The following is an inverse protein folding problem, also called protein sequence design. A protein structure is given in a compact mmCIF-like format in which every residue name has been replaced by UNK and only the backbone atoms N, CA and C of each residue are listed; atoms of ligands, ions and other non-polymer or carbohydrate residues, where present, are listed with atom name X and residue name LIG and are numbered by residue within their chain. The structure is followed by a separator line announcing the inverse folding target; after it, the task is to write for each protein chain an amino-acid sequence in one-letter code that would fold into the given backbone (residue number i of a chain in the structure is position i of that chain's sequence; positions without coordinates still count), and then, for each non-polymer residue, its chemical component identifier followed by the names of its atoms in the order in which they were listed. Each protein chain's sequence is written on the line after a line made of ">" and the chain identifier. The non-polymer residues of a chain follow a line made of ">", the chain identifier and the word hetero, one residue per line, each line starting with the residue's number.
data_IF_858416975830
#
_entry.id   IF_858416975830
#
_cell.length_a   1.000
_cell.length_b   1.000
_cell.length_c   1.000
_cell.angle_alpha   90.00
_cell.angle_beta   90.00
_cell.angle_gamma   90.00
#
_symmetry.space_group_name_H-M   'P 1'
#
loop_
_entity.id
_entity.type
_entity.pdbx_description
1 polymer ?
#
# COMPACT_ATOMS: atom_id res chain seq x y z
N UNK A 1 14.45 -13.75 9.95
CA UNK A 1 13.73 -12.79 9.16
C UNK A 1 13.79 -11.71 9.93
N UNK A 2 14.55 -10.27 9.96
CA UNK A 2 14.64 -9.48 10.99
C UNK A 2 12.50 -8.73 10.77
N UNK A 3 12.71 -8.07 11.79
CA UNK A 3 11.08 -7.89 11.90
C UNK A 3 11.28 -6.22 11.61
N UNK A 4 10.76 -5.84 10.32
CA UNK A 4 10.44 -4.50 9.49
C UNK A 4 9.92 -3.70 10.67
N UNK A 5 9.13 -3.74 11.57
CA UNK A 5 8.47 -2.65 12.64
C UNK A 5 10.01 -2.33 13.41
N UNK A 6 10.39 -3.54 13.82
CA UNK A 6 11.74 -3.17 14.75
C UNK A 6 13.05 -2.21 13.95
N UNK A 7 13.59 -2.36 12.79
CA UNK A 7 13.61 -1.67 11.43
C UNK A 7 13.04 -0.46 11.66
N UNK A 8 12.30 0.13 11.68
CA UNK A 8 11.43 1.18 11.28
C UNK A 8 11.62 1.52 12.67
N UNK A 9 11.50 1.04 13.51
CA UNK A 9 11.06 1.98 15.25
C UNK A 9 12.42 2.71 15.94
N UNK A 10 13.32 2.08 15.52
CA UNK A 10 15.32 2.07 15.57
C UNK A 10 15.98 1.93 14.55
N UNK A 11 15.77 3.00 13.69
CA UNK A 11 16.24 2.57 12.10
C UNK A 11 18.03 3.29 12.25
N UNK A 12 18.53 3.78 13.75
CA UNK A 12 19.95 4.05 13.81
C UNK A 12 20.95 3.21 15.00
N UNK A 13 20.20 2.31 15.48
CA UNK A 13 20.57 1.10 16.19
C UNK A 13 20.90 0.01 15.21
N UNK A 14 19.92 -0.13 14.20
CA UNK A 14 20.00 -1.21 13.40
C UNK A 14 21.31 -0.89 12.17
N UNK A 15 21.47 0.74 12.17
CA UNK A 15 22.52 1.20 10.77
C UNK A 15 23.71 0.92 11.42
N UNK A 16 24.04 1.02 13.23
CA UNK A 16 25.16 0.95 13.69
C UNK A 16 25.81 -0.71 13.72
N UNK A 17 24.81 -1.74 14.05
CA UNK A 17 24.86 -2.88 13.82
C UNK A 17 25.27 -3.18 12.31
N UNK A 18 24.71 -2.82 11.37
CA UNK A 18 25.03 -3.01 10.25
C UNK A 18 26.30 -2.51 9.55
N UNK A 19 26.77 -1.30 9.92
CA UNK A 19 28.20 -0.67 9.61
C UNK A 19 29.32 -1.24 9.90
N UNK A 20 29.12 -2.56 11.26
CA UNK A 20 29.80 -3.80 11.64
C UNK A 20 30.43 -4.96 10.86
N UNK A 21 29.06 -4.76 10.08
CA UNK A 21 29.27 -6.29 8.60
C UNK A 21 29.49 -5.54 7.71
N UNK A 22 29.59 -4.23 7.62
CA UNK A 22 29.91 -3.22 6.24
C UNK A 22 29.20 -2.50 5.33
N UNK A 23 29.39 -1.60 4.60
CA UNK A 23 28.85 -0.48 4.27
C UNK A 23 28.01 -0.56 3.04
N UNK A 24 27.79 -2.65 2.03
CA UNK A 24 26.69 -3.17 1.55
C UNK A 24 25.41 -2.94 2.44
N UNK A 25 25.48 -3.46 4.00
CA UNK A 25 24.54 -3.95 4.58
C UNK A 25 23.52 -2.44 5.09
N UNK A 26 24.45 -1.28 5.18
CA UNK A 26 23.66 0.12 5.72
C UNK A 26 23.14 0.67 4.04
N UNK A 27 23.55 -0.05 2.96
CA UNK A 27 22.99 0.56 1.98
C UNK A 27 21.69 -0.47 1.82
N UNK A 28 21.18 -1.24 1.85
CA UNK A 28 20.23 -2.73 2.40
C UNK A 28 18.69 -2.01 2.99
N UNK A 29 19.43 -1.35 3.52
CA UNK A 29 18.68 -0.44 5.48
C UNK A 29 17.65 0.27 4.41
N UNK A 30 18.76 1.59 3.81
CA UNK A 30 18.15 2.38 3.22
C UNK A 30 16.96 2.21 2.20
N UNK A 31 17.22 0.60 1.63
CA UNK A 31 16.27 0.67 0.74
C UNK A 31 15.27 -0.09 0.99
N UNK A 32 15.05 -0.63 2.15
CA UNK A 32 14.36 -1.18 3.13
C UNK A 32 13.33 -0.63 3.48
N UNK A 33 13.85 0.74 4.49
CA UNK A 33 13.27 1.53 4.71
C UNK A 33 11.78 2.28 3.49
N UNK A 34 12.60 2.82 2.38
CA UNK A 34 11.94 3.02 1.30
C UNK A 34 10.49 2.42 0.90
N UNK A 35 11.33 0.92 0.47
CA UNK A 35 10.09 -0.36 0.67
C UNK A 35 8.95 -0.23 1.26
N UNK A 36 9.22 -0.09 2.67
CA UNK A 36 8.45 -0.34 3.68
C UNK A 36 7.50 1.14 3.60
N UNK A 37 7.86 2.17 3.32
CA UNK A 37 6.92 3.41 2.84
C UNK A 37 6.54 3.54 2.21
N UNK A 38 7.07 2.72 1.03
CA UNK A 38 6.13 2.74 0.03
C UNK A 38 4.94 1.32 0.05
N UNK A 39 5.10 0.95 0.90
CA UNK A 39 4.34 -0.62 1.08
C UNK A 39 2.81 0.58 2.04
N UNK A 40 3.20 0.73 3.04
CA UNK A 40 2.43 1.85 3.77
C UNK A 40 1.54 3.31 2.87
N UNK A 41 2.07 3.22 2.23
CA UNK A 41 1.14 4.40 1.18
C UNK A 41 0.49 4.06 0.35
N UNK A 42 1.08 2.62 -0.52
CA UNK A 42 -0.08 1.70 -1.17
C UNK A 42 -1.70 1.30 -0.44
N UNK A 43 -0.79 0.58 0.85
CA UNK A 43 -2.31 0.05 1.92
C UNK A 43 -3.08 1.37 2.09
N UNK A 44 -2.75 2.77 2.12
CA UNK A 44 -3.41 3.54 2.62
C UNK A 44 -4.23 4.04 1.55
N UNK A 45 -3.88 4.07 0.40
CA UNK A 45 -4.61 4.47 -0.62
C UNK A 45 -5.62 3.51 -1.33
N UNK A 46 -5.16 2.13 -1.21
CA UNK A 46 -6.30 1.27 -1.34
C UNK A 46 -7.12 1.27 -0.42
N UNK A 47 -7.34 1.26 0.53
CA UNK A 47 -8.08 1.74 1.85
C UNK A 47 -8.74 2.55 1.77
N UNK A 48 -8.34 4.00 0.90
CA UNK A 48 -9.18 5.06 0.74
C UNK A 48 -10.16 4.75 -0.49
N UNK A 49 -9.63 4.20 -1.37
CA UNK A 49 -9.91 3.66 -2.52
C UNK A 49 -11.78 3.00 -2.62
N UNK A 50 -11.49 1.86 -1.48
CA UNK A 50 -12.32 0.66 -1.05
C UNK A 50 -13.50 1.37 -0.37
N UNK A 51 -13.28 2.49 0.52
CA UNK A 51 -14.26 2.89 1.47
C UNK A 51 -15.15 4.19 0.36
N UNK A 52 -14.13 4.44 -0.73
CA UNK A 52 -14.68 5.22 -1.34
C UNK A 52 -15.81 4.35 -2.33
N UNK A 53 -15.39 3.20 -2.98
CA UNK A 53 -16.17 2.02 -3.58
C UNK A 53 -17.51 1.94 -3.27
N UNK A 54 -16.93 1.69 -1.69
CA UNK A 54 -18.48 1.20 -0.68
C UNK A 54 -19.31 2.05 -0.72
N UNK A 55 -18.69 3.64 -0.65
CA UNK A 55 -19.52 4.49 -0.04
C UNK A 55 -20.77 5.03 -1.14
N UNK A 56 -19.90 4.78 -2.83
CA UNK A 56 -21.00 5.01 -3.92
C UNK A 56 -21.25 4.45 -3.91
N UNK A 57 -21.27 3.11 -3.76
CA UNK A 57 -22.13 1.49 -4.28
C UNK A 57 -22.94 1.74 -2.97
N UNK A 58 -23.05 1.99 -1.82
CA UNK A 58 -24.46 2.74 -0.94
C UNK A 58 -25.16 3.42 -2.03
N UNK A 59 -24.76 4.61 -2.19
CA UNK A 59 -25.48 5.71 -2.82
C UNK A 59 -26.39 5.44 -3.55
N UNK A 60 -25.88 4.44 -5.05
CA UNK A 60 -26.17 3.95 -6.51
C UNK A 60 -27.40 3.02 -5.78
N UNK A 61 -27.20 2.32 -4.74
CA UNK A 61 -28.37 1.49 -4.20
C UNK A 61 -29.50 2.79 -3.75
N UNK A 62 -29.71 3.54 -3.13
CA UNK A 62 -30.17 4.43 -2.67
C UNK A 62 -30.77 5.17 -3.45
N UNK A 63 -30.48 5.55 -4.69
CA UNK A 63 -30.78 5.89 -5.86
C UNK A 63 -31.59 5.38 -6.66
N UNK A 64 -31.26 4.03 -7.15
CA UNK A 64 -32.11 3.08 -7.17
C UNK A 64 -33.50 2.89 -7.05
N UNK A 65 -33.46 2.77 -5.69
CA UNK A 65 -34.28 2.65 -4.84
C UNK A 65 -35.72 3.68 -4.89
N UNK A 66 -34.68 4.99 -4.47
CA UNK A 66 -35.57 6.36 -4.88
C UNK A 66 -35.99 6.50 -6.50
N UNK A 67 -35.35 5.43 -7.71
CA UNK A 67 -36.08 5.60 -8.88
C UNK A 67 -35.14 6.25 -9.72
N UNK A 68 -34.15 7.13 -9.25
CA UNK A 68 -33.30 7.74 -9.84
C UNK A 68 -32.31 7.78 -10.75
N UNK A 69 -31.62 8.58 -11.42
CA UNK A 69 -30.54 8.19 -12.02
C UNK A 69 -28.91 8.15 -11.60
N UNK A 70 -28.56 6.53 -11.40
CA UNK A 70 -27.28 6.24 -10.73
C UNK A 70 -26.16 5.91 -12.06
N UNK A 71 -26.14 6.10 -13.46
CA UNK A 71 -25.60 5.95 -14.43
C UNK A 71 -24.11 6.73 -14.35
N UNK A 72 -24.04 7.76 -14.11
CA UNK A 72 -23.07 8.25 -14.09
C UNK A 72 -22.19 8.32 -12.65
N UNK A 73 -22.56 8.05 -11.70
CA UNK A 73 -21.86 7.49 -10.54
C UNK A 73 -21.11 5.92 -10.62
N UNK A 74 -22.42 4.91 -11.58
CA UNK A 74 -21.47 3.39 -11.56
C UNK A 74 -20.41 4.03 -12.68
N UNK A 75 -20.29 4.69 -13.90
CA UNK A 75 -19.53 4.70 -15.33
C UNK A 75 -17.92 5.23 -14.16
N UNK A 76 -18.38 6.37 -12.73
CA UNK A 76 -17.00 6.52 -11.97
C UNK A 76 -16.66 5.50 -11.14
N UNK A 77 -17.19 4.56 -10.52
CA UNK A 77 -16.87 3.52 -9.76
C UNK A 77 -16.17 2.28 -10.80
N UNK A 78 -16.27 2.38 -12.32
CA UNK A 78 -15.31 0.94 -13.15
C UNK A 78 -13.69 2.04 -12.94
N UNK A 79 -13.71 3.59 -13.16
CA UNK A 79 -12.30 3.61 -12.85
C UNK A 79 -11.83 3.42 -11.91
N UNK A 80 -12.21 3.52 -10.41
CA UNK A 80 -12.42 3.27 -9.57
C UNK A 80 -11.26 1.19 -8.92
N UNK A 81 -12.57 1.07 -9.73
CA UNK A 81 -12.16 -0.48 -9.55
C UNK A 81 -11.17 -0.86 -9.95
N UNK A 82 -10.52 0.08 -11.27
CA UNK A 82 -9.35 -0.64 -11.96
C UNK A 82 -7.70 0.27 -11.55
N UNK A 83 -8.30 1.23 -10.69
CA UNK A 83 -7.12 1.92 -9.85
C UNK A 83 -7.15 1.13 -8.88
N UNK A 84 -7.60 0.28 -8.26
CA UNK A 84 -7.87 -0.56 -6.77
C UNK A 84 -6.71 -2.15 -7.30
N UNK A 85 -7.00 -2.34 -8.53
CA UNK A 85 -6.44 -3.90 -9.29
C UNK A 85 -4.96 -3.37 -9.49
N UNK A 86 -4.69 -2.46 -9.90
CA UNK A 86 -3.13 -1.49 -10.41
C UNK A 86 -2.45 -1.51 -8.45
N UNK A 87 -3.39 -0.63 -7.69
CA UNK A 87 -3.26 -0.64 -6.53
C UNK A 87 -2.87 -2.18 -5.76
N UNK A 88 -3.24 -2.84 -5.94
CA UNK A 88 -3.28 -3.86 -5.24
C UNK A 88 -2.07 -5.32 -6.23
N UNK A 89 -1.54 -5.09 -7.29
CA UNK A 89 -0.52 -5.61 -8.24
C UNK A 89 0.73 -4.52 -7.36
N UNK A 90 0.94 -3.22 -7.43
CA UNK A 90 2.04 -2.67 -7.35
C UNK A 90 2.43 -2.79 -5.30
N UNK A 91 1.25 -3.03 -4.76
CA UNK A 91 1.62 -3.23 -3.77
C UNK A 91 2.53 -4.90 -3.65
N UNK A 92 1.59 -5.42 -4.41
CA UNK A 92 2.40 -6.99 -4.09
C UNK A 92 4.03 -7.12 -4.58
N UNK A 93 3.92 -6.35 -5.43
CA UNK A 93 5.34 -5.96 -6.01
C UNK A 93 6.40 -5.61 -4.55
N UNK A 94 5.71 -4.71 -3.89
CA UNK A 94 6.72 -4.45 -3.05
C UNK A 94 7.03 -4.91 -1.76
N UNK A 95 5.89 -6.05 -1.76
CA UNK A 95 5.40 -7.12 -0.48
C UNK A 95 6.79 -8.12 -1.02
N UNK A 96 6.82 -8.45 -2.35
CA UNK A 96 7.88 -9.77 -2.88
C UNK A 96 9.04 -8.66 -2.52
N UNK A 97 9.54 -8.05 -2.82
CA UNK A 97 10.83 -6.93 -2.51
C UNK A 97 11.17 -7.12 -1.61
N UNK A 98 10.09 -6.52 -0.69
CA UNK A 98 10.11 -6.11 1.10
C UNK A 98 11.22 -7.72 1.67
N UNK A 99 10.22 -9.00 1.36
CA UNK A 99 10.60 -10.33 1.31
C UNK A 99 11.92 -10.72 1.12
N UNK A 100 11.93 -10.33 -0.28
CA UNK A 100 13.59 -10.36 -0.65
C UNK A 100 14.56 -10.20 -0.24
N UNK A 101 14.37 -8.44 0.22
CA UNK A 101 15.59 -8.24 1.03
C UNK A 101 15.79 -8.62 2.49
N UNK A 102 14.88 -9.35 3.44
CA UNK A 102 14.54 -9.29 4.43
C UNK A 102 15.14 -10.70 4.93
N UNK A 103 15.06 -11.86 3.66
CA UNK A 103 16.02 -13.35 3.65
C UNK A 103 17.48 -13.22 3.22
#
# INVERSE_FOLDING_TARGET
>A
MLDIKLIRSDPESVRAALRRRGSRAEQALDQLLELDRRRRELVSELESKRALRNRVSEEVARLKKAGDDAQALIASMRAVGDEIKELETALREVEEKLERELL
#
